data_IF_339260891509
#
_entry.id   IF_339260891509
#
_cell.length_a   1.000
_cell.length_b   1.000
_cell.length_c   1.000
_cell.angle_alpha   90.00
_cell.angle_beta   90.00
_cell.angle_gamma   90.00
#
_symmetry.space_group_name_H-M   'P 1'
#
loop_
_entity.id
_entity.type
_entity.pdbx_description
1 polymer ?
#
# COMPACT_ATOMS: atom_id res chain seq x y z
N UNK A 1 1.88 -4.28 30.36
CA UNK A 1 0.96 -5.45 29.37
C UNK A 1 0.62 -4.97 28.38
N UNK A 2 0.35 -2.93 27.96
CA UNK A 2 0.30 -2.08 27.24
C UNK A 2 0.85 -2.13 25.66
N UNK A 3 2.46 -3.01 25.60
CA UNK A 3 3.08 -3.02 25.28
C UNK A 3 2.12 -4.12 23.66
N UNK A 4 2.13 -5.11 24.06
CA UNK A 4 1.38 -6.33 23.59
C UNK A 4 0.15 -5.74 23.21
N UNK A 5 -0.57 -4.87 23.43
CA UNK A 5 -2.30 -4.47 22.51
C UNK A 5 -1.64 -3.35 22.07
N UNK A 6 -0.53 -2.83 22.42
CA UNK A 6 0.04 -1.90 21.24
C UNK A 6 0.13 -2.18 20.17
N UNK A 7 0.74 -3.19 20.15
CA UNK A 7 1.22 -3.95 18.85
C UNK A 7 -0.05 -4.76 18.00
N UNK A 8 -0.75 -5.47 18.97
CA UNK A 8 -1.95 -6.54 18.56
C UNK A 8 -3.24 -4.60 17.58
N UNK A 9 -2.77 -3.53 18.33
CA UNK A 9 -3.42 -2.74 17.94
C UNK A 9 -3.26 -2.24 16.92
N UNK A 10 -1.40 -2.24 16.71
CA UNK A 10 -1.01 -1.45 15.45
C UNK A 10 -1.35 -2.84 14.18
N UNK A 11 -1.17 -4.07 14.82
CA UNK A 11 -1.15 -4.89 13.68
C UNK A 11 -2.89 -4.97 13.17
N UNK A 12 -3.56 -4.51 13.83
CA UNK A 12 -5.36 -4.33 13.62
C UNK A 12 -5.13 -3.13 12.58
N UNK A 13 -4.81 -1.97 13.19
CA UNK A 13 -4.51 -0.70 12.38
C UNK A 13 -3.85 -1.49 10.78
N UNK A 14 -2.84 -1.95 10.88
CA UNK A 14 -2.02 -2.36 10.01
C UNK A 14 -3.16 -3.53 8.89
N UNK A 15 -4.36 -3.31 8.89
CA UNK A 15 -5.07 -4.46 8.58
C UNK A 15 -4.28 -4.46 6.94
N UNK A 16 -4.57 -5.47 6.44
CA UNK A 16 -3.90 -5.49 4.69
C UNK A 16 -4.60 -5.07 3.78
N UNK A 17 -6.26 -5.15 4.01
CA UNK A 17 -7.05 -4.29 3.47
C UNK A 17 -6.65 -3.04 3.26
N UNK A 18 -6.83 -2.02 4.36
CA UNK A 18 -6.51 -0.78 4.61
C UNK A 18 -4.96 -0.42 3.91
N UNK A 19 -3.46 -1.22 4.17
CA UNK A 19 -2.56 -0.77 3.05
C UNK A 19 -3.24 -1.23 1.69
N UNK A 20 -3.62 -1.93 0.85
CA UNK A 20 -4.18 -2.30 0.00
C UNK A 20 -4.78 -1.09 -0.73
N UNK A 21 -5.48 -0.28 -0.07
CA UNK A 21 -6.28 1.09 -0.30
C UNK A 21 -5.16 1.99 -0.46
N UNK A 22 -4.51 1.98 0.51
CA UNK A 22 -3.48 2.91 0.45
C UNK A 22 -2.71 2.90 -0.67
N UNK A 23 -2.02 1.97 -0.76
CA UNK A 23 -1.60 1.21 -2.35
C UNK A 23 -2.35 1.95 -3.93
N UNK A 24 -3.46 1.65 -3.70
CA UNK A 24 -4.46 2.04 -4.37
C UNK A 24 -4.60 3.59 -5.18
N UNK A 25 -4.70 4.14 -4.11
CA UNK A 25 -5.31 5.55 -3.92
C UNK A 25 -4.01 6.16 -4.45
N UNK A 26 -2.99 5.57 -3.64
CA UNK A 26 -1.53 6.37 -4.19
C UNK A 26 -1.13 5.98 -5.95
N UNK A 27 -1.35 4.88 -6.54
CA UNK A 27 -1.05 4.58 -7.79
C UNK A 27 -2.19 5.33 -8.19
N UNK A 28 -3.34 5.71 -7.92
CA UNK A 28 -4.45 6.97 -8.70
C UNK A 28 -4.03 7.76 -9.10
N UNK A 29 -3.54 8.08 -7.31
CA UNK A 29 -3.07 9.84 -7.40
C UNK A 29 -1.81 10.09 -8.47
N UNK A 30 -0.93 9.26 -8.75
CA UNK A 30 0.49 8.83 -9.58
C UNK A 30 -0.39 9.07 -11.06
N UNK A 31 -1.02 8.27 -11.52
CA UNK A 31 -1.87 8.27 -12.87
C UNK A 31 -2.67 9.89 -12.80
N UNK A 32 -3.39 10.57 -12.24
CA UNK A 32 -4.03 11.48 -12.39
C UNK A 32 -2.67 12.63 -12.39
N UNK A 33 -1.50 12.37 -11.98
CA UNK A 33 -0.57 13.52 -11.99
C UNK A 33 -0.05 13.34 -13.26
N UNK A 34 -0.05 12.01 -13.66
CA UNK A 34 0.85 11.76 -14.77
C UNK A 34 -0.18 12.88 -16.03
N UNK A 35 -1.12 12.64 -15.78
CA UNK A 35 -1.82 13.10 -17.31
C UNK A 35 -2.17 14.45 -16.75
N UNK A 36 -1.95 15.55 -15.48
CA UNK A 36 -2.30 16.66 -15.23
C UNK A 36 -1.36 17.32 -15.44
N UNK A 37 0.00 16.49 -15.16
CA UNK A 37 1.45 17.10 -15.59
C UNK A 37 2.70 16.23 -15.77
N UNK A 38 2.44 15.87 -17.12
CA UNK A 38 3.28 14.99 -17.46
C UNK A 38 4.68 15.11 -17.18
N UNK A 39 5.43 16.16 -16.95
CA UNK A 39 6.81 16.58 -16.96
C UNK A 39 7.15 16.51 -15.44
N UNK A 40 6.29 16.53 -14.75
CA UNK A 40 6.90 16.09 -13.11
C UNK A 40 7.19 14.49 -12.75
N UNK A 41 8.04 14.38 -11.70
CA UNK A 41 8.39 13.13 -11.17
C UNK A 41 7.15 12.11 -10.89
N UNK A 42 5.73 12.05 -10.94
CA UNK A 42 5.17 11.22 -10.86
C UNK A 42 4.97 9.72 -10.68
N UNK A 43 5.91 9.21 -11.53
CA UNK A 43 6.62 8.31 -11.72
C UNK A 43 7.20 7.28 -9.95
N UNK A 44 7.59 8.65 -9.17
CA UNK A 44 8.12 7.91 -7.80
C UNK A 44 6.49 7.96 -6.62
N UNK A 45 5.41 8.53 -6.89
CA UNK A 45 4.67 8.32 -6.21
C UNK A 45 3.93 7.42 -6.55
N UNK A 46 3.94 6.79 -7.92
CA UNK A 46 3.05 5.48 -8.91
C UNK A 46 3.99 4.23 -8.14
N UNK A 47 5.23 4.31 -8.49
CA UNK A 47 6.25 3.42 -7.91
C UNK A 47 6.37 2.99 -6.42
N UNK A 48 5.98 4.10 -5.60
CA UNK A 48 5.93 4.39 -4.12
C UNK A 48 4.42 3.32 -3.63
N UNK A 49 3.08 4.38 -4.40
CA UNK A 49 2.37 2.55 -4.75
C UNK A 49 2.45 1.65 -4.71
N UNK A 50 2.70 1.35 -5.73
CA UNK A 50 2.84 -0.10 -6.32
C UNK A 50 3.56 -1.25 -5.20
N UNK A 51 4.49 -0.43 -5.12
CA UNK A 51 5.40 -0.76 -3.52
C UNK A 51 4.83 -1.40 -2.40
N UNK A 52 3.93 -0.79 -2.17
CA UNK A 52 3.17 -0.79 -0.80
C UNK A 52 1.64 -1.03 -1.26
N UNK A 53 1.19 -1.25 -2.33
CA UNK A 53 0.24 -2.74 -3.06
C UNK A 53 1.12 -3.75 -2.77
N UNK A 54 1.70 -3.37 -3.89
CA UNK A 54 2.48 -5.84 -3.29
C UNK A 54 3.34 -6.02 -1.67
N UNK A 55 3.46 -5.17 -1.08
CA UNK A 55 4.03 -5.61 0.26
C UNK A 55 2.48 -5.56 1.31
N UNK A 56 1.58 -5.38 0.57
CA UNK A 56 0.10 -5.50 1.12
C UNK A 56 -0.61 -6.93 0.77
N UNK A 57 -0.21 -7.58 -0.56
CA UNK A 57 -0.43 -8.98 -0.55
C UNK A 57 -0.38 -10.07 0.96
N UNK A 58 -1.24 -10.45 0.94
CA UNK A 58 -0.82 -12.18 1.55
C UNK A 58 -0.25 -12.44 1.17
N UNK A 59 1.05 -13.32 1.44
CA UNK A 59 1.91 -14.06 0.96
C UNK A 59 0.58 -15.89 0.41
N UNK A 60 -0.47 -15.29 0.16
CA UNK A 60 -1.58 -16.45 -0.12
C UNK A 60 -1.76 -17.27 -1.44
N UNK A 61 -0.56 -16.49 -2.09
CA UNK A 61 -0.68 -17.36 -3.68
C UNK A 61 0.34 -18.67 -3.63
N UNK A 62 0.98 -18.53 -2.61
CA UNK A 62 2.26 -19.79 -2.38
C UNK A 62 1.81 -21.02 -1.78
N UNK A 63 0.42 -20.81 -1.74
CA UNK A 63 -0.12 -22.48 -0.91
C UNK A 63 -0.42 -23.20 -1.64
N UNK A 64 0.19 -24.07 -2.68
CA UNK A 64 -0.58 -25.40 -3.13
C UNK A 64 -0.66 -26.10 -1.85
N UNK A 65 -1.91 -26.94 -1.93
CA UNK A 65 -2.30 -27.79 -0.81
C UNK A 65 -1.46 -28.83 -2.00
#
# INVERSE_FOLDING_TARGET
MQLRERLRAFQRWFNPKRRRWAGVTLITLGVIGMFLNPQSRWTLVLGTGIYWFFTALPPTLGGKR
#
